data_IF_235567115945
#
_entry.id   IF_235567115945
#
_cell.length_a   1.000
_cell.length_b   1.000
_cell.length_c   1.000
_cell.angle_alpha   90.00
_cell.angle_beta   90.00
_cell.angle_gamma   90.00
#
_symmetry.space_group_name_H-M   'P 1'
#
loop_
_entity.id
_entity.type
_entity.pdbx_description
1 polymer ?
#
# COMPACT_ATOMS: atom_id res chain seq x y z
N UNK A 1 22.62 8.57 57.49
CA UNK A 1 22.20 6.56 56.83
C UNK A 1 21.24 6.82 56.17
N UNK A 2 20.28 7.51 55.66
CA UNK A 2 19.07 7.76 54.66
C UNK A 2 19.76 7.98 53.28
N UNK A 3 20.46 8.42 52.80
CA UNK A 3 20.89 8.84 51.44
C UNK A 3 20.73 7.93 50.38
N UNK A 4 21.75 6.42 50.95
CA UNK A 4 22.69 5.92 49.88
C UNK A 4 21.49 4.80 50.01
N UNK A 5 19.92 4.28 50.65
CA UNK A 5 18.78 3.48 50.20
C UNK A 5 18.13 3.89 49.20
N UNK A 6 18.09 5.35 48.89
CA UNK A 6 16.98 5.89 48.15
C UNK A 6 17.89 5.55 46.34
N UNK A 7 19.19 6.10 46.61
CA UNK A 7 20.15 5.70 45.31
C UNK A 7 20.02 4.45 44.66
N UNK A 8 19.93 3.42 45.76
CA UNK A 8 20.28 1.98 45.34
C UNK A 8 18.66 1.80 44.95
N UNK A 9 17.67 1.96 45.17
CA UNK A 9 16.17 1.57 45.16
C UNK A 9 15.95 2.39 43.34
N UNK A 10 16.31 3.68 43.05
CA UNK A 10 16.30 3.69 42.04
C UNK A 10 17.15 3.37 40.59
N UNK A 11 18.31 2.90 40.94
CA UNK A 11 19.46 2.86 40.15
C UNK A 11 18.83 0.73 39.96
N UNK A 12 18.33 0.22 40.95
CA UNK A 12 17.38 -1.30 41.03
C UNK A 12 16.49 -1.59 39.88
N UNK A 13 15.73 -0.19 40.30
CA UNK A 13 14.35 0.03 38.98
C UNK A 13 14.52 -0.09 37.31
N UNK A 14 15.55 1.03 37.22
CA UNK A 14 15.98 1.04 35.98
C UNK A 14 16.73 -0.40 35.35
N UNK A 15 17.36 -0.85 35.98
CA UNK A 15 18.40 -2.14 35.36
C UNK A 15 17.06 -3.08 35.27
N UNK A 16 15.82 -3.47 35.89
CA UNK A 16 14.67 -3.86 35.64
C UNK A 16 14.01 -4.22 34.14
N UNK A 17 13.73 -2.63 33.96
CA UNK A 17 13.27 -2.44 32.66
C UNK A 17 14.30 -2.51 31.42
N UNK A 18 15.09 -2.42 31.69
CA UNK A 18 16.56 -3.00 30.29
C UNK A 18 16.13 -4.19 30.21
N UNK A 19 16.63 -4.75 31.00
CA UNK A 19 16.62 -6.41 31.30
C UNK A 19 15.21 -7.05 31.26
N UNK A 20 13.78 -6.69 31.15
CA UNK A 20 12.75 -7.24 30.63
C UNK A 20 12.44 -7.02 28.88
N UNK A 21 13.88 -5.92 28.11
CA UNK A 21 13.26 -5.52 26.72
C UNK A 21 14.30 -6.52 25.88
N UNK A 22 15.64 -6.95 26.80
CA UNK A 22 16.58 -8.00 26.12
C UNK A 22 15.93 -9.21 26.31
N UNK A 23 15.40 -9.57 27.37
CA UNK A 23 14.40 -10.66 27.22
C UNK A 23 13.51 -11.27 26.17
N UNK A 24 13.17 -10.53 25.75
CA UNK A 24 12.27 -11.00 24.19
C UNK A 24 12.89 -10.77 23.01
N UNK A 25 14.14 -11.01 23.10
CA UNK A 25 15.23 -11.29 21.76
C UNK A 25 15.82 -12.66 21.83
N UNK A 26 15.90 -13.21 23.02
CA UNK A 26 17.08 -14.04 22.89
C UNK A 26 15.84 -15.32 23.25
N UNK A 27 14.90 -15.42 22.95
CA UNK A 27 14.37 -16.76 22.83
C UNK A 27 13.71 -16.95 21.23
N UNK A 28 14.80 -16.64 20.51
CA UNK A 28 15.02 -17.48 18.57
C UNK A 28 15.46 -18.12 18.48
N UNK A 29 16.45 -18.11 19.42
CA UNK A 29 17.87 -19.28 19.41
C UNK A 29 18.35 -20.15 20.90
N UNK A 30 17.35 -21.45 20.77
CA UNK A 30 18.34 -22.33 21.08
C UNK A 30 17.47 -23.60 21.72
N UNK A 31 16.85 -24.45 20.56
CA UNK A 31 16.79 -25.74 20.14
C UNK A 31 17.24 -26.21 19.19
N UNK A 32 18.07 -26.92 19.33
CA UNK A 32 18.67 -27.76 17.67
C UNK A 32 19.50 -28.16 17.28
N UNK A 33 20.84 -28.59 18.46
CA UNK A 33 21.76 -28.86 17.86
C UNK A 33 22.27 -30.30 17.30
N UNK A 34 21.36 -31.11 16.33
CA UNK A 34 21.31 -31.93 15.76
C UNK A 34 21.43 -31.82 14.28
N UNK A 35 21.19 -30.64 13.54
CA UNK A 35 21.03 -30.20 12.34
C UNK A 35 22.38 -30.31 11.29
N UNK A 36 23.55 -29.86 11.56
CA UNK A 36 24.58 -29.27 11.24
C UNK A 36 24.79 -30.24 9.70
N UNK A 37 24.89 -31.72 9.56
CA UNK A 37 25.41 -32.82 8.49
C UNK A 37 24.19 -32.57 7.63
N UNK A 38 23.24 -32.14 8.09
CA UNK A 38 21.88 -32.05 6.72
C UNK A 38 21.91 -30.64 6.09
N UNK A 39 22.72 -30.10 6.76
CA UNK A 39 22.65 -28.46 6.32
C UNK A 39 23.59 -28.59 5.09
N UNK A 40 24.71 -29.08 4.73
CA UNK A 40 25.63 -29.02 3.28
C UNK A 40 24.52 -29.12 2.41
N UNK A 41 23.81 -30.27 2.41
CA UNK A 41 22.54 -30.74 1.15
C UNK A 41 21.78 -29.83 1.06
N UNK A 42 21.10 -29.82 2.22
CA UNK A 42 19.88 -28.80 2.90
C UNK A 42 20.62 -26.89 2.06
N UNK A 43 21.80 -26.95 2.01
CA UNK A 43 22.32 -25.37 1.88
C UNK A 43 22.32 -25.41 -0.02
N UNK A 44 22.55 -26.33 -0.50
CA UNK A 44 22.31 -26.44 -2.31
C UNK A 44 20.75 -25.90 -2.13
N UNK A 45 19.69 -26.50 -1.33
CA UNK A 45 18.51 -26.64 -1.21
C UNK A 45 17.88 -25.03 -1.05
N UNK A 46 18.49 -24.60 0.16
CA UNK A 46 18.41 -23.10 0.87
C UNK A 46 18.62 -21.98 0.15
N UNK A 47 19.74 -22.22 -0.87
CA UNK A 47 20.37 -21.23 -1.22
C UNK A 47 19.84 -21.61 -2.65
N UNK A 48 19.36 -22.74 -3.12
CA UNK A 48 18.59 -22.85 -4.33
C UNK A 48 17.27 -22.63 -4.29
N UNK A 49 16.33 -22.21 -3.32
CA UNK A 49 15.25 -21.72 -3.14
C UNK A 49 15.72 -19.89 -3.22
N UNK A 50 15.97 -19.49 -4.09
CA UNK A 50 15.50 -18.56 -4.75
C UNK A 50 14.06 -19.30 -4.48
N UNK A 51 13.17 -18.52 -4.18
CA UNK A 51 11.70 -17.85 -5.03
C UNK A 51 12.17 -17.72 -5.90
N UNK A 52 12.24 -18.58 -7.31
CA UNK A 52 12.16 -18.19 -8.36
C UNK A 52 11.48 -16.48 -8.41
N UNK A 53 12.28 -15.43 -7.97
CA UNK A 53 11.66 -14.11 -8.59
C UNK A 53 11.50 -14.21 -9.66
N UNK A 54 10.05 -15.29 -10.41
CA UNK A 54 9.01 -14.58 -11.04
C UNK A 54 9.64 -13.54 -10.72
N UNK A 55 10.17 -12.66 -12.34
CA UNK A 55 10.29 -11.54 -12.03
C UNK A 55 8.87 -11.14 -12.08
N UNK A 56 8.32 -10.62 -11.34
CA UNK A 56 7.30 -9.84 -11.07
C UNK A 56 7.48 -8.48 -11.48
N UNK A 57 6.81 -8.10 -12.67
CA UNK A 57 7.56 -7.14 -12.94
C UNK A 57 6.93 -5.92 -12.17
N UNK A 58 8.43 -5.46 -12.36
CA UNK A 58 8.88 -3.39 -11.56
C UNK A 58 7.58 -3.20 -12.57
N UNK A 59 6.29 -3.28 -12.18
CA UNK A 59 5.04 -2.91 -13.00
C UNK A 59 4.93 -1.45 -12.36
N UNK A 60 5.10 -0.71 -13.57
CA UNK A 60 5.20 0.75 -13.25
C UNK A 60 4.07 1.54 -12.69
N UNK A 61 4.09 2.65 -11.80
CA UNK A 61 3.55 2.98 -11.37
C UNK A 61 2.19 3.29 -12.65
N UNK A 62 2.75 3.38 -13.70
CA UNK A 62 1.68 3.84 -14.66
C UNK A 62 0.82 2.83 -15.30
N UNK A 63 1.89 1.66 -15.02
CA UNK A 63 0.93 0.52 -15.76
C UNK A 63 0.23 -0.15 -14.29
N UNK A 64 0.40 -0.10 -13.23
CA UNK A 64 -0.75 -0.08 -12.42
C UNK A 64 -1.83 1.00 -12.10
N UNK A 65 -2.01 2.01 -12.95
CA UNK A 65 -2.89 2.50 -12.70
C UNK A 65 -3.56 2.07 -13.80
N UNK A 66 -3.14 2.09 -15.58
CA UNK A 66 -3.84 1.45 -16.33
C UNK A 66 -4.78 0.24 -15.56
N UNK A 67 -4.26 -0.92 -14.92
CA UNK A 67 -4.57 -1.78 -14.39
C UNK A 67 -5.76 -1.51 -13.81
N UNK A 68 -5.36 -0.49 -13.02
CA UNK A 68 -7.22 0.22 -11.99
C UNK A 68 -8.05 0.84 -12.93
N UNK A 69 -7.82 1.10 -14.10
CA UNK A 69 -8.93 2.04 -14.94
C UNK A 69 -9.73 0.88 -15.81
N UNK A 70 -8.75 -0.36 -16.22
CA UNK A 70 -9.32 -1.25 -16.73
C UNK A 70 -10.15 -1.92 -15.59
N UNK A 71 -9.59 -2.21 -14.23
CA UNK A 71 -10.69 -2.86 -13.57
C UNK A 71 -11.90 -1.71 -12.74
N UNK A 72 -12.06 -1.09 -12.80
CA UNK A 72 -13.60 0.05 -13.24
C UNK A 72 -14.14 -0.22 -14.30
N UNK A 73 -13.30 -0.13 -15.43
CA UNK A 73 -14.01 0.23 -16.62
C UNK A 73 -14.62 -1.72 -16.76
N UNK A 74 -14.52 -2.58 -15.88
CA UNK A 74 -14.89 -4.00 -16.15
C UNK A 74 -16.18 -3.79 -15.19
N UNK A 75 -16.35 -3.14 -14.14
CA UNK A 75 -17.52 -2.86 -13.29
C UNK A 75 -18.36 -2.15 -14.05
N UNK A 76 -17.95 -0.94 -14.54
CA UNK A 76 -19.11 0.15 -15.52
C UNK A 76 -19.50 -0.74 -16.89
N UNK A 77 -19.22 -1.74 -17.33
CA UNK A 77 -19.28 -2.89 -18.36
C UNK A 77 -20.78 -3.24 -17.64
N UNK A 78 -20.63 -3.84 -16.46
CA UNK A 78 -22.01 -4.65 -15.95
C UNK A 78 -23.04 -3.34 -15.01
N UNK A 79 -22.19 -2.86 -14.43
CA UNK A 79 -22.98 -1.49 -13.69
C UNK A 79 -22.79 0.28 -14.00
N UNK A 80 -23.06 -0.03 -15.59
CA UNK A 80 -22.81 1.17 -15.85
C UNK A 80 -23.31 3.02 -14.89
N UNK A 81 -24.00 2.49 -14.07
CA UNK A 81 -24.56 3.65 -13.29
C UNK A 81 -23.79 3.47 -11.33
N UNK A 82 -22.58 2.28 -11.64
CA UNK A 82 -21.95 2.70 -10.40
C UNK A 82 -21.03 3.44 -9.92
N UNK A 83 -21.55 4.55 -9.00
CA UNK A 83 -20.57 5.50 -8.56
C UNK A 83 -19.26 5.26 -8.22
N UNK A 84 -19.19 4.28 -7.56
CA UNK A 84 -17.56 4.03 -7.05
C UNK A 84 -16.88 3.54 -7.91
N UNK A 85 -17.33 3.04 -9.40
CA UNK A 85 -16.56 2.42 -10.39
C UNK A 85 -16.28 4.12 -11.19
N UNK A 86 -17.17 4.84 -11.07
CA UNK A 86 -17.30 5.96 -11.78
C UNK A 86 -16.31 6.70 -11.60
N UNK A 87 -16.13 6.94 -10.08
CA UNK A 87 -15.27 7.81 -9.37
C UNK A 87 -14.08 7.77 -9.11
N UNK A 88 -14.00 5.90 -8.96
CA UNK A 88 -12.48 5.52 -8.72
C UNK A 88 -11.89 5.77 -10.68
N UNK A 89 -12.99 5.30 -11.44
CA UNK A 89 -11.75 6.20 -13.18
C UNK A 89 -11.92 7.27 -13.10
N UNK A 90 -12.76 8.45 -12.79
CA UNK A 90 -12.17 9.71 -13.00
C UNK A 90 -11.13 10.15 -12.20
N UNK A 91 -10.63 9.02 -10.93
CA UNK A 91 -9.55 9.28 -10.23
C UNK A 91 -8.28 8.77 -10.42
N UNK A 92 -8.39 7.85 -11.43
CA UNK A 92 -7.42 7.04 -11.93
C UNK A 92 -6.84 8.46 -13.09
N UNK A 93 -7.88 8.10 -13.61
CA UNK A 93 -7.59 8.60 -15.38
C UNK A 93 -7.18 10.64 -14.95
N UNK A 94 -7.63 11.26 -14.14
CA UNK A 94 -6.65 12.40 -13.27
C UNK A 94 -5.26 12.27 -13.10
N UNK A 95 -5.01 10.79 -12.39
CA UNK A 95 -3.98 10.50 -12.00
C UNK A 95 -2.64 10.48 -12.97
N UNK A 96 -3.40 9.76 -13.88
CA UNK A 96 -2.65 9.18 -15.71
C UNK A 96 -2.34 11.07 -16.48
N UNK A 97 -2.87 11.60 -15.96
CA UNK A 97 -2.98 13.03 -16.51
C UNK A 97 -4.05 12.29 -18.07
N UNK A 98 -4.51 11.63 -17.77
CA UNK A 98 -6.08 11.53 -19.02
C UNK A 98 -6.89 12.38 -18.61
N UNK A 99 -6.64 13.48 -18.90
CA UNK A 99 -7.77 14.67 -18.73
C UNK A 99 -8.89 14.44 -19.52
N UNK A 100 -8.55 14.10 -20.96
CA UNK A 100 -10.03 13.87 -21.65
C UNK A 100 -10.72 12.76 -21.66
N UNK A 101 -10.18 11.70 -21.30
CA UNK A 101 -11.15 10.37 -20.86
C UNK A 101 -11.71 10.47 -19.69
N UNK A 102 -11.15 11.42 -18.32
CA UNK A 102 -11.83 11.70 -17.40
C UNK A 102 -13.19 12.17 -17.64
N UNK A 103 -13.54 12.98 -18.68
CA UNK A 103 -14.75 14.13 -18.68
C UNK A 103 -16.03 12.94 -18.70
N UNK A 104 -15.99 11.90 -19.71
CA UNK A 104 -17.24 11.08 -19.75
C UNK A 104 -17.69 10.76 -18.66
N UNK A 105 -17.05 9.93 -17.78
CA UNK A 105 -17.22 9.27 -16.46
C UNK A 105 -17.89 10.64 -15.73
N UNK A 106 -17.16 11.75 -15.40
CA UNK A 106 -17.49 12.92 -15.08
C UNK A 106 -19.12 13.11 -15.25
N UNK A 107 -19.13 13.58 -16.53
CA UNK A 107 -20.78 13.75 -17.06
C UNK A 107 -21.41 13.01 -16.60
N UNK A 108 -21.62 11.34 -16.71
CA UNK A 108 -22.38 10.73 -16.45
C UNK A 108 -22.22 10.95 -14.63
N UNK A 109 -21.99 11.18 -13.93
CA UNK A 109 -21.33 11.47 -11.98
C UNK A 109 -22.84 12.70 -12.20
N UNK A 110 -22.06 13.65 -13.28
CA UNK A 110 -23.04 14.90 -13.09
C UNK A 110 -24.50 14.72 -13.36
N UNK A 111 -24.82 13.96 -14.14
CA UNK A 111 -25.75 13.71 -14.65
C UNK A 111 -27.18 12.33 -13.70
N UNK A 112 -26.35 11.34 -13.32
CA UNK A 112 -26.63 11.36 -11.85
C UNK A 112 -26.98 11.73 -10.58
N UNK A 113 -26.13 12.52 -9.99
CA UNK A 113 -26.32 13.29 -9.15
C UNK A 113 -25.76 14.86 -9.61
N UNK A 114 -27.13 15.52 -9.94
CA UNK A 114 -26.95 17.09 -10.03
C UNK A 114 -27.18 18.13 -9.32
N UNK A 115 -27.21 17.55 -7.78
CA UNK A 115 -27.22 18.31 -6.92
C UNK A 115 -25.56 18.01 -6.62
N UNK A 116 -24.68 17.52 -6.74
CA UNK A 116 -23.81 17.39 -5.99
C UNK A 116 -22.75 17.98 -7.08
N UNK A 117 -22.64 19.41 -6.43
CA UNK A 117 -22.10 20.85 -7.71
C UNK A 117 -20.40 20.49 -7.12
N UNK A 118 -19.71 19.24 -6.42
CA UNK A 118 -18.46 19.24 -6.66
C UNK A 118 -18.41 18.24 -8.27
N UNK A 119 -18.88 17.48 -8.51
CA UNK A 119 -18.91 16.88 -9.62
C UNK A 119 -18.43 18.37 -11.42
N UNK A 120 -19.64 18.88 -11.09
CA UNK A 120 -19.38 19.83 -11.85
C UNK A 120 -18.66 20.42 -11.92
N UNK A 121 -18.37 21.08 -10.57
CA UNK A 121 -16.58 22.05 -10.76
C UNK A 121 -15.54 20.96 -11.39
N UNK A 122 -15.58 20.09 -10.92
CA UNK A 122 -14.34 19.03 -11.48
C UNK A 122 -14.31 18.79 -13.02
N UNK A 123 -15.83 18.86 -13.48
CA UNK A 123 -16.05 18.89 -14.75
C UNK A 123 -15.95 20.09 -15.52
N UNK A 124 -15.93 21.13 -15.05
CA UNK A 124 -15.58 22.44 -15.53
C UNK A 124 -14.32 22.59 -15.90
N UNK A 125 -13.55 22.25 -14.58
CA UNK A 125 -12.04 22.34 -14.41
C UNK A 125 -11.39 21.49 -15.29
N UNK A 126 -11.91 20.19 -15.37
CA UNK A 126 -11.17 19.43 -16.63
C UNK A 126 -11.16 19.65 -17.84
N UNK A 127 -12.49 20.31 -18.19
CA UNK A 127 -12.97 20.66 -19.52
C UNK A 127 -11.73 21.37 -19.91
N UNK A 128 -11.42 22.79 -19.06
CA UNK A 128 -10.86 24.17 -19.11
C UNK A 128 -9.56 24.04 -19.42
N UNK A 129 -9.14 22.80 -18.96
CA UNK A 129 -7.68 22.28 -18.73
C UNK A 129 -7.50 21.81 -20.33
N UNK A 130 -8.24 20.58 -20.84
CA UNK A 130 -8.24 20.54 -22.22
C UNK A 130 -8.38 21.04 -22.83
N UNK A 131 -9.17 22.60 -23.28
CA UNK A 131 -8.99 23.30 -23.82
C UNK A 131 -7.77 24.18 -23.99
N UNK A 132 -7.31 24.70 -22.90
CA UNK A 132 -6.07 24.99 -23.09
C UNK A 132 -4.84 24.66 -23.22
N UNK A 133 -4.90 23.11 -23.24
CA UNK A 133 -3.35 22.40 -24.29
C UNK A 133 -3.53 21.93 -25.30
N UNK A 134 -4.89 22.48 -26.38
CA UNK A 134 -4.93 22.18 -27.65
C UNK A 134 -5.00 23.16 -28.54
#
# INVERSE_FOLDING_TARGET
MQGTEKEYMEARQQRSKILKKIMSLVGCVSFGGTALFGIANMFKSAFQESPQVETAPVVSVEEQLQKRARGYESVLEREPENVTALEGLVKVRLEMGDRKGAIAPLEKLVGLYPEREDYKVVLEQVRLEVGKNN
#
